data_IF_529973820225
#
_entry.id   IF_529973820225
#
_cell.length_a   1.000
_cell.length_b   1.000
_cell.length_c   1.000
_cell.angle_alpha   90.00
_cell.angle_beta   90.00
_cell.angle_gamma   90.00
#
_symmetry.space_group_name_H-M   'P 1'
#
loop_
_entity.id
_entity.type
_entity.pdbx_description
1 polymer ?
#
# COMPACT_ATOMS: atom_id res chain seq x y z
N UNK A 1 11.52 12.36 -21.95
CA UNK A 1 12.72 11.06 -21.40
C UNK A 1 13.65 11.11 -22.90
N UNK A 2 15.08 11.29 -22.64
CA UNK A 2 15.80 11.07 -23.21
C UNK A 2 16.27 9.78 -23.14
N UNK A 3 17.52 9.78 -24.14
CA UNK A 3 18.38 8.38 -24.36
C UNK A 3 19.46 7.83 -23.05
N UNK A 4 20.11 8.77 -22.37
CA UNK A 4 20.25 9.05 -21.04
C UNK A 4 19.51 7.93 -19.87
N UNK A 5 17.88 8.71 -19.66
CA UNK A 5 17.29 8.18 -18.96
C UNK A 5 16.80 6.23 -18.76
N UNK A 6 16.53 5.98 -20.37
CA UNK A 6 16.99 5.00 -20.56
C UNK A 6 18.30 3.84 -20.83
N UNK A 7 19.30 4.51 -20.14
CA UNK A 7 20.38 3.41 -19.83
C UNK A 7 20.20 3.52 -17.87
N UNK A 8 20.48 2.41 -17.54
CA UNK A 8 20.60 1.66 -16.36
C UNK A 8 21.98 2.06 -15.68
N UNK A 9 21.50 2.43 -14.58
CA UNK A 9 23.11 2.55 -13.65
C UNK A 9 23.24 1.19 -13.12
N UNK A 10 25.31 1.15 -13.42
CA UNK A 10 25.69 -0.15 -12.61
C UNK A 10 25.41 0.37 -11.00
N UNK A 11 25.06 -0.42 -10.38
CA UNK A 11 25.15 -0.46 -8.89
C UNK A 11 26.29 -0.82 -8.52
N UNK A 12 27.11 -0.55 -7.66
CA UNK A 12 28.22 -1.53 -6.70
C UNK A 12 27.61 -1.81 -5.77
N UNK A 13 27.21 -3.19 -5.40
CA UNK A 13 26.52 -3.92 -4.29
C UNK A 13 27.71 -3.83 -3.38
N UNK A 14 28.90 -3.84 -3.51
CA UNK A 14 29.75 -4.01 -2.29
C UNK A 14 29.79 -2.85 -1.29
N UNK A 15 30.11 -1.34 -2.25
CA UNK A 15 30.04 -0.02 -2.00
C UNK A 15 28.44 -0.38 -0.77
N UNK A 16 27.44 -0.47 -1.34
CA UNK A 16 26.16 -0.31 -0.52
C UNK A 16 26.06 -1.48 0.33
N UNK A 17 26.53 -2.23 0.76
CA UNK A 17 26.67 -2.87 1.78
C UNK A 17 27.74 -2.20 2.72
N UNK A 18 28.61 -2.04 2.21
CA UNK A 18 29.66 -1.33 3.11
C UNK A 18 29.09 0.11 3.56
N UNK A 19 28.10 0.49 2.97
CA UNK A 19 27.46 1.52 3.19
C UNK A 19 26.25 1.25 4.66
N UNK A 20 25.65 0.25 4.04
CA UNK A 20 24.44 -0.33 5.02
C UNK A 20 24.83 -0.71 6.45
N UNK A 21 26.11 -1.47 6.42
CA UNK A 21 26.70 -1.72 7.61
C UNK A 21 26.88 -0.76 8.52
N UNK A 22 27.59 0.25 7.79
CA UNK A 22 28.18 1.19 8.87
C UNK A 22 26.78 2.00 9.22
N UNK A 23 26.03 2.19 8.20
CA UNK A 23 24.69 3.22 9.30
C UNK A 23 23.87 2.05 9.90
N UNK A 24 23.98 0.99 10.03
CA UNK A 24 23.11 -0.30 10.75
C UNK A 24 24.01 -0.32 12.27
N UNK A 25 25.57 0.08 12.56
CA UNK A 25 25.97 -0.50 13.34
C UNK A 25 26.20 0.98 14.39
N UNK A 26 26.16 1.97 13.85
CA UNK A 26 25.97 3.50 14.19
C UNK A 26 24.33 3.10 14.90
N UNK A 27 23.71 3.00 14.45
CA UNK A 27 22.18 3.32 14.82
C UNK A 27 22.03 2.58 15.61
N UNK A 28 22.68 1.16 15.90
CA UNK A 28 22.22 0.02 16.85
C UNK A 28 23.50 0.15 17.97
N UNK A 29 24.47 1.18 18.15
CA UNK A 29 25.67 1.06 18.74
C UNK A 29 26.59 0.04 18.76
N UNK A 30 26.22 -1.06 17.77
CA UNK A 30 27.14 -2.86 18.53
C UNK A 30 28.55 -2.20 17.95
N UNK A 31 29.34 -3.04 18.44
CA UNK A 31 30.98 -3.05 17.91
C UNK A 31 30.94 -3.51 16.38
N UNK A 32 32.17 -3.02 15.93
CA UNK A 32 32.51 -4.11 14.44
C UNK A 32 32.38 -5.18 14.14
N UNK A 33 31.57 -5.95 13.11
CA UNK A 33 31.17 -7.06 12.88
C UNK A 33 32.28 -7.63 11.33
N UNK A 34 32.49 -9.02 11.57
CA UNK A 34 33.67 -9.66 10.99
C UNK A 34 33.12 -9.52 9.73
N UNK A 35 33.55 -9.59 8.31
CA UNK A 35 32.90 -9.87 7.24
C UNK A 35 32.61 -11.31 7.11
N UNK A 36 33.24 -12.03 7.59
CA UNK A 36 32.72 -13.51 7.65
C UNK A 36 31.06 -13.71 8.03
N UNK A 37 30.25 -12.96 8.75
CA UNK A 37 29.16 -12.91 9.22
C UNK A 37 28.14 -11.79 8.36
N UNK A 38 28.53 -11.19 7.55
CA UNK A 38 27.74 -10.10 6.45
C UNK A 38 27.96 -11.25 5.46
N UNK A 39 26.23 -11.27 5.11
CA UNK A 39 25.91 -12.01 4.60
C UNK A 39 25.04 -10.78 3.26
N UNK A 40 24.62 -11.05 1.69
CA UNK A 40 24.05 -9.78 1.32
C UNK A 40 23.31 -10.87 0.19
N UNK A 41 21.75 -10.33 -0.44
CA UNK A 41 21.50 -11.11 -1.22
C UNK A 41 20.64 -9.58 -2.18
N UNK A 42 20.67 -9.99 -3.32
CA UNK A 42 20.34 -8.78 -4.45
C UNK A 42 19.34 -9.43 -5.44
N UNK A 43 17.96 -8.47 -5.47
CA UNK A 43 16.71 -8.51 -6.27
C UNK A 43 16.44 -7.35 -7.00
N UNK A 44 15.93 -7.48 -8.48
CA UNK A 44 15.52 -6.34 -8.99
C UNK A 44 13.63 -6.75 -9.10
N UNK A 45 12.74 -6.75 -8.43
CA UNK A 45 11.09 -7.01 -9.00
C UNK A 45 10.98 -6.96 -10.94
N UNK A 46 10.43 -7.89 -11.59
CA UNK A 46 10.26 -8.25 -12.64
C UNK A 46 9.11 -7.21 -12.72
N UNK A 47 9.36 -5.99 -12.94
CA UNK A 47 7.76 -5.27 -13.26
C UNK A 47 7.86 -4.79 -14.93
N UNK A 48 6.62 -4.54 -15.09
CA UNK A 48 6.25 -4.35 -16.04
C UNK A 48 6.41 -2.69 -16.71
N UNK A 49 7.39 -1.90 -15.70
CA UNK A 49 7.41 -0.18 -15.41
C UNK A 49 8.53 -0.23 -16.97
N UNK A 50 8.28 0.50 -17.82
CA UNK A 50 9.62 0.91 -18.73
C UNK A 50 10.38 2.02 -18.12
N UNK A 51 10.56 2.19 -16.92
CA UNK A 51 10.97 3.86 -16.28
C UNK A 51 10.74 3.51 -15.00
N UNK A 52 11.76 4.02 -13.83
CA UNK A 52 11.78 3.83 -12.67
C UNK A 52 12.13 2.22 -11.84
N UNK A 53 12.89 1.91 -12.87
CA UNK A 53 13.55 0.28 -12.37
C UNK A 53 14.32 0.33 -10.55
N UNK A 54 13.64 -0.53 -10.00
CA UNK A 54 14.84 -0.37 -8.75
C UNK A 54 15.31 -1.85 -8.46
N UNK A 55 16.60 -1.63 -8.14
CA UNK A 55 17.07 -2.67 -6.99
C UNK A 55 17.21 -2.85 -5.51
N UNK A 56 17.77 -3.37 -5.33
CA UNK A 56 17.14 -3.71 -3.69
C UNK A 56 18.39 -4.67 -3.09
N UNK A 57 18.66 -4.32 -2.14
CA UNK A 57 20.54 -4.68 -1.82
C UNK A 57 19.75 -5.21 -0.01
N UNK A 58 19.58 -6.34 0.13
CA UNK A 58 19.42 -7.14 1.93
C UNK A 58 21.33 -7.34 2.38
N UNK A 59 20.61 -7.16 3.48
CA UNK A 59 21.93 -6.74 4.40
C UNK A 59 21.58 -8.22 5.64
N UNK A 60 22.38 -9.29 5.85
CA UNK A 60 22.29 -9.98 6.78
C UNK A 60 23.48 -10.07 7.71
N UNK A 61 23.30 -10.00 9.20
CA UNK A 61 24.06 -10.40 10.08
C UNK A 61 24.13 -11.86 10.87
N UNK A 62 24.63 -12.52 11.16
CA UNK A 62 25.00 -13.76 11.67
C UNK A 62 23.30 -14.79 10.93
N UNK A 63 23.05 -14.74 9.81
CA UNK A 63 21.92 -14.95 9.09
C UNK A 63 20.72 -14.63 9.54
N UNK A 64 20.82 -13.12 10.36
CA UNK A 64 19.44 -12.21 10.45
C UNK A 64 19.06 -11.18 9.15
N UNK A 65 18.24 -11.23 8.70
CA UNK A 65 17.97 -9.74 7.68
C UNK A 65 18.11 -8.48 8.61
N UNK A 66 18.70 -7.58 8.92
CA UNK A 66 18.90 -6.38 9.29
C UNK A 66 18.14 -5.20 8.86
N UNK A 67 19.14 -5.43 7.54
CA UNK A 67 18.73 -3.65 6.59
C UNK A 67 18.13 -4.28 5.26
N UNK A 68 17.94 -2.95 4.79
CA UNK A 68 17.52 -3.16 2.96
C UNK A 68 18.22 -1.80 2.39
N UNK A 69 18.19 -1.86 1.33
CA UNK A 69 18.84 -0.70 0.68
C UNK A 69 17.81 -0.93 -0.52
N UNK A 70 17.09 0.58 -0.93
CA UNK A 70 16.22 0.45 -2.11
C UNK A 70 16.81 1.57 -3.05
N UNK A 71 17.54 1.16 -4.33
CA UNK A 71 17.98 2.24 -5.55
C UNK A 71 17.37 1.77 -6.43
N UNK A 72 17.65 3.50 -6.91
CA UNK A 72 16.66 3.32 -8.53
C UNK A 72 18.21 2.83 -9.47
N UNK A 73 17.51 2.30 -10.38
CA UNK A 73 18.22 1.89 -11.69
C UNK A 73 17.93 3.00 -12.87
N UNK A 74 17.21 3.95 -12.36
CA UNK A 74 17.10 5.12 -13.51
C UNK A 74 17.96 6.31 -12.79
N UNK A 75 18.34 7.16 -13.51
CA UNK A 75 19.40 8.42 -13.26
C UNK A 75 18.26 9.36 -12.49
N UNK A 76 17.25 9.53 -13.00
CA UNK A 76 16.22 10.00 -11.71
C UNK A 76 14.94 9.05 -11.21
N UNK A 77 14.23 9.53 -9.97
CA UNK A 77 13.34 9.13 -9.27
C UNK A 77 13.07 9.54 -8.33
N UNK A 78 11.78 10.40 -8.40
CA UNK A 78 11.52 11.83 -7.48
C UNK A 78 10.82 10.95 -6.40
N UNK A 79 9.90 9.29 -6.69
CA UNK A 79 9.51 8.68 -5.40
C UNK A 79 10.21 8.28 -4.64
N UNK A 80 11.14 7.88 -4.60
CA UNK A 80 11.97 7.11 -3.86
C UNK A 80 12.85 8.18 -2.92
N UNK A 81 13.06 9.41 -3.79
CA UNK A 81 13.82 10.27 -2.77
C UNK A 81 12.54 11.06 -1.84
N UNK A 82 11.40 11.12 -2.34
CA UNK A 82 10.03 11.22 -1.53
C UNK A 82 9.81 10.77 -0.23
N UNK A 83 9.66 9.35 -0.61
CA UNK A 83 9.86 7.72 0.54
C UNK A 83 10.61 8.34 1.73
N UNK A 84 12.14 8.74 0.96
CA UNK A 84 12.68 8.93 2.67
C UNK A 84 12.24 10.06 3.41
N UNK A 85 12.09 11.37 2.80
CA UNK A 85 11.65 12.02 3.97
C UNK A 85 10.45 11.79 4.53
N UNK A 86 9.49 11.19 3.89
CA UNK A 86 8.41 10.53 4.45
C UNK A 86 8.67 9.99 5.83
N UNK A 87 9.04 8.53 5.45
CA UNK A 87 10.14 7.90 6.80
C UNK A 87 10.79 8.33 7.52
N UNK A 88 11.68 9.45 7.49
CA UNK A 88 12.43 10.64 8.37
C UNK A 88 11.34 11.64 9.43
N UNK A 89 9.87 11.62 8.31
CA UNK A 89 8.88 12.21 9.05
C UNK A 89 8.08 12.01 10.32
N UNK A 90 8.24 10.56 10.18
CA UNK A 90 7.29 9.92 11.08
C UNK A 90 8.27 9.28 12.60
N UNK A 91 7.43 10.00 13.89
CA UNK A 91 8.03 9.70 14.95
C UNK A 91 8.54 8.55 15.26
N UNK A 92 9.77 8.67 15.90
CA UNK A 92 10.25 7.35 16.19
C UNK A 92 10.08 6.75 17.73
N UNK A 93 9.54 5.55 17.84
CA UNK A 93 9.10 4.60 16.99
C UNK A 93 7.83 5.20 16.61
N UNK A 94 7.54 4.59 15.08
CA UNK A 94 6.49 4.88 14.15
C UNK A 94 5.46 4.05 14.25
N UNK A 95 4.14 4.56 14.68
CA UNK A 95 3.14 3.61 15.15
C UNK A 95 2.38 2.59 13.94
N UNK A 96 3.17 3.48 12.84
CA UNK A 96 2.54 1.98 11.71
C UNK A 96 3.35 0.90 11.74
N UNK A 97 4.55 0.73 12.49
CA UNK A 97 5.78 0.15 11.85
C UNK A 97 6.25 -0.30 11.13
N UNK A 98 6.30 1.20 10.38
CA UNK A 98 7.18 1.05 8.85
C UNK A 98 8.69 1.10 9.30
N UNK A 99 9.80 0.79 8.05
CA UNK A 99 11.28 0.41 8.28
C UNK A 99 11.29 2.05 9.06
N UNK A 100 12.24 2.33 9.56
CA UNK A 100 13.36 3.02 10.10
C UNK A 100 14.38 3.02 9.27
N UNK A 101 14.19 4.51 8.48
CA UNK A 101 15.10 4.96 7.77
C UNK A 101 16.85 5.10 8.37
N UNK A 102 17.82 4.44 7.85
CA UNK A 102 18.71 4.61 8.65
C UNK A 102 20.13 5.10 8.00
N UNK A 103 19.85 5.61 6.54
CA UNK A 103 20.57 6.62 6.00
C UNK A 103 20.57 6.87 4.63
N UNK A 104 21.12 8.22 3.63
CA UNK A 104 21.03 8.17 2.35
C UNK A 104 21.66 7.47 1.69
N UNK A 105 20.98 7.53 0.53
CA UNK A 105 22.62 6.82 -0.30
C UNK A 105 22.64 7.56 -1.79
N UNK A 106 23.20 7.82 -2.51
CA UNK A 106 23.43 8.25 -4.19
C UNK A 106 22.16 7.88 -4.84
N UNK A 107 20.86 8.37 -4.47
CA UNK A 107 19.61 8.64 -5.35
C UNK A 107 18.60 7.20 -4.79
N UNK A 108 19.30 6.73 -3.68
CA UNK A 108 18.34 5.66 -3.08
C UNK A 108 18.46 6.25 -1.02
N UNK A 109 18.37 4.77 -0.77
CA UNK A 109 18.37 4.69 1.12
C UNK A 109 18.18 3.76 1.19
N UNK A 110 18.71 3.19 2.83
CA UNK A 110 18.94 1.95 3.73
C UNK A 110 18.13 2.23 4.85
N UNK A 111 17.35 1.31 4.97
CA UNK A 111 16.39 1.52 5.94
C UNK A 111 15.88 0.40 6.61
N UNK A 112 15.70 -0.27 8.00
CA UNK A 112 15.97 -1.31 8.66
C UNK A 112 14.76 -2.37 7.97
N UNK A 113 15.53 -3.66 7.98
CA UNK A 113 14.56 -4.88 7.42
C UNK A 113 13.20 -5.51 7.98
N UNK A 114 12.02 -5.34 7.42
CA UNK A 114 10.80 -5.51 8.06
C UNK A 114 10.75 -6.82 7.75
N UNK A 115 10.71 -8.03 8.90
CA UNK A 115 10.42 -9.52 8.85
C UNK A 115 9.22 -9.66 8.73
N UNK A 116 8.66 -10.55 8.32
CA UNK A 116 7.22 -11.81 8.38
C UNK A 116 6.86 -12.37 6.53
N UNK A 117 6.03 -12.17 6.12
CA UNK A 117 5.28 -12.84 4.72
C UNK A 117 4.68 -10.98 4.31
N UNK A 118 4.72 -11.18 3.00
CA UNK A 118 3.29 -10.28 2.20
C UNK A 118 1.94 -10.83 2.72
N UNK A 119 1.02 -9.69 3.16
CA UNK A 119 -0.45 -9.60 3.23
C UNK A 119 -1.23 -11.22 2.36
N UNK A 120 -0.52 -11.01 1.35
CA UNK A 120 -1.02 -12.19 0.29
C UNK A 120 -0.89 -13.15 0.52
N UNK A 121 0.42 -13.60 0.34
CA UNK A 121 0.82 -15.31 1.73
C UNK A 121 0.04 -15.92 2.72
N UNK A 122 0.05 -14.56 3.97
CA UNK A 122 -0.67 -14.82 5.05
C UNK A 122 -2.37 -14.63 4.41
N UNK A 123 -2.75 -14.37 3.61
CA UNK A 123 -4.33 -14.26 3.40
C UNK A 123 -4.62 -15.61 2.42
N UNK A 124 -3.84 -15.95 1.64
CA UNK A 124 -4.00 -17.67 1.02
C UNK A 124 -3.72 -19.12 1.82
N UNK A 125 -3.41 -18.48 3.19
CA UNK A 125 -3.90 -20.18 4.47
C UNK A 125 -4.81 -19.39 4.56
N UNK A 126 -5.70 -18.33 4.60
CA UNK A 126 -7.10 -18.57 5.16
C UNK A 126 -8.12 -19.21 4.62
N UNK A 127 -8.74 -20.06 5.57
CA UNK A 127 -10.01 -21.02 4.24
C UNK A 127 -11.13 -20.25 5.41
N UNK A 128 -11.22 -19.41 6.09
CA UNK A 128 -12.51 -18.83 7.09
C UNK A 128 -12.52 -17.73 7.26
N UNK A 129 -13.71 -17.20 7.52
CA UNK A 129 -13.65 -15.62 7.86
C UNK A 129 -13.00 -15.42 8.83
N UNK A 130 -12.93 -16.02 9.81
CA UNK A 130 -12.36 -15.42 11.29
C UNK A 130 -10.40 -15.72 11.20
N UNK A 131 -10.07 -16.70 10.62
CA UNK A 131 -8.94 -16.60 9.88
C UNK A 131 -8.81 -15.70 9.27
N UNK A 132 -9.33 -15.40 7.96
CA UNK A 132 -8.78 -13.94 7.28
C UNK A 132 -9.05 -12.87 7.94
N UNK A 133 -9.75 -12.32 8.87
CA UNK A 133 -9.92 -11.38 9.68
C UNK A 133 -9.08 -10.89 10.62
N UNK A 134 -8.53 -12.04 11.35
CA UNK A 134 -7.48 -12.29 12.07
C UNK A 134 -6.37 -11.75 11.54
N UNK A 135 -5.85 -12.00 10.51
CA UNK A 135 -4.92 -11.49 9.34
C UNK A 135 -5.15 -9.99 8.76
N UNK A 136 -6.45 -9.67 8.70
CA UNK A 136 -6.57 -8.35 8.05
C UNK A 136 -6.70 -7.16 8.93
N UNK A 137 -7.26 -7.25 10.19
CA UNK A 137 -7.49 -6.94 11.45
C UNK A 137 -6.15 -5.52 11.87
N UNK A 138 -5.02 -6.60 12.22
CA UNK A 138 -4.07 -5.40 12.50
C UNK A 138 -3.84 -4.61 11.41
N UNK A 139 -3.50 -5.07 9.87
CA UNK A 139 -3.35 -4.02 8.65
C UNK A 139 -4.45 -3.04 8.69
N UNK A 140 -5.78 -3.12 9.17
CA UNK A 140 -6.63 -2.40 9.40
C UNK A 140 -6.00 -1.52 10.14
N UNK A 141 -6.19 -1.28 11.66
CA UNK A 141 -5.41 -0.85 12.07
C UNK A 141 -4.51 0.42 12.53
N UNK A 142 -3.49 -0.76 11.60
CA UNK A 142 -2.11 0.42 10.91
C UNK A 142 -3.26 1.06 10.07
N UNK A 143 -3.89 1.41 9.17
CA UNK A 143 -4.75 2.31 8.53
C UNK A 143 -5.31 3.47 9.39
N UNK A 144 -5.55 3.12 10.51
CA UNK A 144 -6.46 3.96 11.23
C UNK A 144 -5.50 4.37 11.70
N UNK A 145 -4.53 4.02 12.20
CA UNK A 145 -3.36 4.95 13.15
C UNK A 145 -2.73 6.24 11.74
N UNK A 146 -2.34 5.51 10.70
CA UNK A 146 -1.98 6.54 10.02
C UNK A 146 -3.28 7.34 9.79
N UNK A 147 -4.23 7.14 8.97
CA UNK A 147 -5.84 8.54 9.55
C UNK A 147 -5.97 8.98 10.68
N UNK A 148 -4.91 8.73 11.57
CA UNK A 148 -5.19 9.63 12.85
C UNK A 148 -4.30 10.06 13.67
N UNK A 149 -2.98 10.40 12.67
CA UNK A 149 -1.55 10.22 13.16
C UNK A 149 -0.91 12.31 12.77
N UNK A 150 -2.16 12.43 11.71
CA UNK A 150 -2.31 14.15 11.40
C UNK A 150 -3.14 14.73 12.25
N UNK A 151 -3.02 15.94 12.25
CA UNK A 151 -3.71 16.91 12.54
C UNK A 151 -5.53 16.72 11.93
N UNK A 152 -6.28 16.99 13.02
CA UNK A 152 -7.48 16.95 11.94
C UNK A 152 -7.70 18.06 11.49
N UNK A 153 -8.61 17.59 10.14
CA UNK A 153 -8.71 18.37 8.97
C UNK A 153 -10.38 18.45 8.84
N UNK A 154 -11.05 19.94 9.10
CA UNK A 154 -12.08 19.97 8.37
C UNK A 154 -12.28 19.39 7.36
N UNK A 155 -13.22 18.29 7.33
CA UNK A 155 -13.94 17.92 5.60
C UNK A 155 -15.05 19.01 5.47
N UNK A 156 -15.07 19.51 4.14
CA UNK A 156 -15.58 20.07 3.68
C UNK A 156 -16.02 19.58 2.31
N UNK A 157 -17.66 19.52 1.65
CA UNK A 157 -17.55 18.93 0.56
C UNK A 157 -16.43 20.07 -0.33
N UNK A 158 -16.22 21.51 -0.23
CA UNK A 158 -15.31 21.83 -1.80
C UNK A 158 -13.69 21.28 -1.39
N UNK A 159 -13.21 21.28 -0.16
CA UNK A 159 -11.62 20.63 0.15
C UNK A 159 -11.79 19.54 0.04
N UNK A 160 -12.65 18.63 0.21
CA UNK A 160 -12.96 17.07 -0.50
C UNK A 160 -12.23 16.78 -1.80
N UNK A 161 -13.15 17.85 -2.96
CA UNK A 161 -13.28 18.10 -4.54
C UNK A 161 -11.79 18.36 -4.25
N UNK A 162 -11.14 19.39 -4.19
CA UNK A 162 -10.19 20.10 -4.25
C UNK A 162 -9.06 19.07 -4.18
N UNK A 163 -9.08 17.94 -3.01
CA UNK A 163 -8.31 16.92 -2.13
C UNK A 163 -8.24 16.09 -3.76
N UNK A 164 -9.48 15.49 -4.30
CA UNK A 164 -9.44 14.58 -4.88
C UNK A 164 -9.05 14.99 -6.04
N UNK A 165 -9.18 15.84 -6.64
CA UNK A 165 -8.57 16.27 -7.76
C UNK A 165 -7.55 16.60 -7.97
N UNK A 166 -6.46 16.29 -6.79
CA UNK A 166 -4.83 15.93 -6.93
C UNK A 166 -4.52 14.52 -7.05
N UNK A 167 -5.82 13.62 -7.43
CA UNK A 167 -5.46 12.18 -7.15
C UNK A 167 -5.79 12.05 -9.09
N UNK A 168 -7.27 12.08 -9.31
CA UNK A 168 -7.27 12.10 -10.77
C UNK A 168 -8.29 13.35 -11.51
N UNK A 169 -8.11 13.55 -12.87
CA UNK A 169 -8.60 14.78 -13.76
C UNK A 169 -10.09 14.95 -13.15
N UNK A 170 -10.33 13.83 -13.03
CA UNK A 170 -12.13 13.74 -13.07
C UNK A 170 -12.94 13.34 -11.57
N UNK A 171 -12.81 13.74 -10.82
CA UNK A 171 -13.27 12.95 -9.64
C UNK A 171 -14.48 12.45 -9.15
N UNK A 172 -15.77 13.40 -9.82
CA UNK A 172 -17.24 12.70 -9.34
C UNK A 172 -17.30 12.30 -10.91
N UNK A 173 -18.21 11.27 -10.37
CA UNK A 173 -18.57 10.22 -11.57
C UNK A 173 -20.14 10.28 -11.88
N UNK A 174 -20.85 11.57 -11.54
CA UNK A 174 -22.36 11.82 -11.84
C UNK A 174 -23.33 10.86 -10.95
N UNK A 175 -23.08 10.23 -9.87
CA UNK A 175 -23.72 9.20 -9.50
C UNK A 175 -23.79 9.70 -8.23
N UNK A 176 -24.96 10.02 -7.33
CA UNK A 176 -25.14 10.51 -6.08
C UNK A 176 -24.37 9.45 -5.11
N UNK A 177 -24.66 8.34 -4.73
CA UNK A 177 -24.24 8.17 -3.75
C UNK A 177 -22.22 7.65 -3.59
N UNK A 178 -22.05 7.87 -5.00
CA UNK A 178 -20.10 7.63 -5.41
C UNK A 178 -19.67 9.76 -4.89
N UNK A 179 -20.43 10.06 -5.44
CA UNK A 179 -20.19 11.63 -5.38
C UNK A 179 -20.39 12.45 -3.94
N UNK A 180 -21.34 11.76 -3.31
CA UNK A 180 -22.02 11.84 -1.40
C UNK A 180 -20.50 11.47 -0.98
N UNK A 181 -20.26 9.73 -1.33
CA UNK A 181 -19.23 9.66 -0.47
C UNK A 181 -18.09 10.38 -0.67
N UNK A 182 -17.47 11.00 -1.78
CA UNK A 182 -16.31 12.01 -2.08
C UNK A 182 -16.55 13.27 -1.14
N UNK A 183 -17.48 13.58 -0.95
CA UNK A 183 -17.73 15.05 -0.65
C UNK A 183 -17.60 14.96 1.14
N UNK A 184 -18.04 13.84 1.61
CA UNK A 184 -18.10 13.61 2.87
C UNK A 184 -17.01 12.54 3.42
N UNK A 185 -16.12 12.38 2.36
CA UNK A 185 -14.76 11.91 2.65
C UNK A 185 -14.15 12.30 4.43
N UNK A 186 -13.18 11.48 4.64
CA UNK A 186 -12.13 12.17 5.84
C UNK A 186 -11.25 12.41 4.72
N UNK A 187 -10.81 13.52 5.13
CA UNK A 187 -9.06 13.99 5.02
C UNK A 187 -8.50 13.60 6.01
N UNK A 188 -7.27 12.82 5.88
CA UNK A 188 -5.80 12.49 6.42
C UNK A 188 -5.08 12.33 6.08
N UNK A 189 -3.83 12.03 6.27
CA UNK A 189 -2.72 11.54 5.91
C UNK A 189 -2.81 10.61 5.44
N UNK A 190 -2.33 9.99 4.00
CA UNK A 190 -2.66 8.51 3.47
C UNK A 190 -1.39 8.13 2.91
N UNK A 191 -1.41 6.72 2.44
CA UNK A 191 -0.50 6.15 2.01
C UNK A 191 -0.44 6.03 0.63
N UNK A 192 -1.32 6.27 0.25
CA UNK A 192 -1.73 7.11 -1.72
C UNK A 192 -2.01 5.41 -2.56
N UNK A 193 -1.65 4.63 -1.89
CA UNK A 193 -1.61 3.20 -3.50
C UNK A 193 -1.36 1.93 -1.93
N UNK A 194 -1.86 2.06 -0.49
CA UNK A 194 -2.10 0.71 0.36
C UNK A 194 -2.75 -0.33 -0.53
N UNK A 195 -2.14 -1.13 -1.05
CA UNK A 195 -2.64 -2.46 -1.64
C UNK A 195 -2.57 -3.75 -0.13
N UNK A 196 -2.68 -4.93 -0.55
CA UNK A 196 -2.09 -6.18 0.60
C UNK A 196 -0.27 -6.28 0.41
N UNK A 197 -0.19 -5.96 -1.35
CA UNK A 197 1.61 -6.27 -0.95
C UNK A 197 2.51 -4.86 -0.30
N UNK A 198 1.73 -4.05 0.15
CA UNK A 198 2.76 -3.21 0.89
C UNK A 198 2.36 -3.29 2.64
N UNK A 199 2.40 -4.53 2.66
CA UNK A 199 1.50 -4.88 4.22
C UNK A 199 2.39 -6.47 4.87
N UNK A 200 3.19 -6.33 5.40
CA UNK A 200 4.01 -7.69 5.81
C UNK A 200 3.30 -7.59 7.62
N UNK A 201 3.09 -9.08 7.24
CA UNK A 201 2.28 -9.60 8.73
C UNK A 201 3.45 -10.43 8.83
N UNK A 202 4.21 -10.67 10.07
CA UNK A 202 4.54 -11.05 10.94
C UNK A 202 3.91 -12.52 12.43
N UNK A 203 4.22 -13.58 11.85
CA UNK A 203 3.07 -14.63 12.11
C UNK A 203 4.03 -14.60 13.92
N UNK A 204 5.32 -14.10 14.09
CA UNK A 204 5.20 -14.81 15.01
C UNK A 204 5.02 -13.83 16.68
N UNK A 205 4.32 -12.35 16.09
CA UNK A 205 4.40 -11.81 17.22
C UNK A 205 2.38 -11.36 16.97
N UNK A 206 2.34 -11.49 15.47
CA UNK A 206 0.70 -11.78 15.16
C UNK A 206 0.71 -9.33 14.74
N UNK A 207 1.92 -9.22 14.42
CA UNK A 207 1.70 -7.89 14.24
C UNK A 207 1.87 -7.43 12.77
N UNK A 208 1.46 -6.34 12.30
CA UNK A 208 1.16 -6.03 10.82
C UNK A 208 2.30 -4.56 10.35
N UNK A 209 2.67 -4.28 9.61
CA UNK A 209 3.77 -3.45 9.22
C UNK A 209 3.61 -2.91 7.53
N UNK A 210 3.69 -1.58 7.53
CA UNK A 210 3.15 -1.07 6.28
C UNK A 210 4.61 -0.21 6.06
N UNK A 211 4.96 -0.39 4.15
CA UNK A 211 6.25 -0.43 3.95
C UNK A 211 5.65 0.81 2.52
N UNK A 212 6.64 1.20 1.38
CA UNK A 212 6.44 1.75 0.43
C UNK A 212 5.70 2.97 0.26
N UNK A 213 5.72 3.99 0.87
CA UNK A 213 5.22 5.00 1.01
C UNK A 213 5.18 6.36 -0.13
N UNK A 214 5.46 5.73 -1.19
CA UNK A 214 6.48 6.76 -2.80
C UNK A 214 4.79 7.69 -2.88
N UNK A 215 3.53 7.30 -2.66
CA UNK A 215 2.40 7.72 -2.47
C UNK A 215 1.62 8.58 -1.37
N UNK A 216 2.84 8.67 -0.44
CA UNK A 216 2.17 9.23 0.90
C UNK A 216 1.51 10.56 0.44
N UNK A 217 0.52 11.25 1.12
CA UNK A 217 0.14 12.34 1.04
C UNK A 217 -0.06 12.77 2.93
N UNK A 218 0.26 13.97 3.31
CA UNK A 218 -0.20 14.68 4.37
C UNK A 218 -1.81 14.74 4.67
N UNK A 219 -2.35 14.80 3.79
CA UNK A 219 -3.54 15.32 3.44
C UNK A 219 -4.46 14.61 1.81
N UNK A 220 -4.98 13.62 2.42
CA UNK A 220 -5.90 13.06 1.05
C UNK A 220 -6.59 12.56 1.35
N UNK A 221 -8.07 11.47 0.68
CA UNK A 221 -9.15 11.03 0.35
C UNK A 221 -8.60 9.35 1.65
N UNK A 222 -8.69 9.76 2.63
CA UNK A 222 -8.12 8.63 3.70
C UNK A 222 -8.45 7.28 3.43
N UNK A 223 -10.37 6.94 2.71
CA UNK A 223 -11.25 6.21 3.12
C UNK A 223 -10.11 5.19 1.89
N UNK A 224 -9.87 5.94 0.51
CA UNK A 224 -8.86 5.19 -0.55
C UNK A 224 -8.30 3.81 -0.05
N UNK A 225 -7.11 3.81 0.80
CA UNK A 225 -6.22 3.42 1.96
C UNK A 225 -6.92 2.00 1.81
N UNK A 226 -8.06 1.86 2.85
CA UNK A 226 -8.47 0.80 3.39
C UNK A 226 -9.50 0.04 2.26
N UNK A 227 -10.13 1.09 1.48
CA UNK A 227 -10.81 0.14 -0.03
C UNK A 227 -9.57 -0.87 -0.29
N UNK A 228 -8.21 -0.04 -0.77
CA UNK A 228 -7.78 -0.72 -1.92
C UNK A 228 -7.29 -2.02 -0.93
N UNK A 229 -6.63 -1.93 -0.16
CA UNK A 229 -6.44 -2.53 0.95
C UNK A 229 -7.41 -3.91 0.78
N UNK A 230 -8.29 -3.96 1.64
CA UNK A 230 -9.60 -5.09 1.75
C UNK A 230 -10.17 -5.45 0.15
N UNK A 231 -9.95 -4.75 -0.76
CA UNK A 231 -10.70 -4.91 -1.99
C UNK A 231 -9.78 -5.81 -2.68
N UNK A 232 -8.86 -5.54 -2.83
CA UNK A 232 -7.40 -5.75 -3.21
C UNK A 232 -6.73 -7.56 -3.00
N UNK A 233 -7.28 -7.53 -1.68
CA UNK A 233 -7.22 -8.59 -0.66
C UNK A 233 -7.44 -9.56 -1.67
N UNK A 234 -9.11 -9.58 -2.06
CA UNK A 234 -9.37 -10.25 -3.02
C UNK A 234 -8.43 -11.16 -4.22
N UNK A 235 -7.62 -10.54 -4.57
CA UNK A 235 -7.18 -11.63 -5.68
C UNK A 235 -6.09 -12.58 -5.16
N UNK A 236 -5.70 -12.68 -3.58
CA UNK A 236 -5.16 -13.89 -3.03
C UNK A 236 -5.95 -14.63 -2.48
N UNK A 237 -7.61 -14.72 -2.86
CA UNK A 237 -8.23 -15.21 -2.24
C UNK A 237 -9.00 -16.11 -2.99
N UNK A 238 -8.92 -15.72 -4.09
CA UNK A 238 -10.07 -15.92 -5.83
C UNK A 238 -8.88 -15.82 -6.74
N UNK A 239 -7.61 -16.59 -6.35
CA UNK A 239 -6.60 -16.58 -8.07
C UNK A 239 -6.98 -17.07 -9.38
N UNK A 240 -8.38 -17.36 -9.07
CA UNK A 240 -8.91 -18.24 -10.22
C UNK A 240 -9.66 -17.55 -11.01
N UNK A 241 -9.57 -16.07 -10.61
CA UNK A 241 -10.11 -14.67 -11.31
C UNK A 241 -9.05 -14.94 -12.68
N UNK A 242 -7.54 -15.22 -12.99
CA UNK A 242 -6.79 -15.27 -14.11
C UNK A 242 -7.45 -16.13 -15.41
N UNK A 243 -8.41 -17.19 -14.87
CA UNK A 243 -9.07 -18.13 -15.72
C UNK A 243 -10.35 -17.32 -15.88
N UNK A 244 -11.14 -17.28 -14.72
CA UNK A 244 -12.51 -16.68 -14.76
C UNK A 244 -12.88 -14.90 -15.58
N UNK A 245 -11.78 -14.72 -15.09
CA UNK A 245 -12.06 -13.02 -15.61
C UNK A 245 -12.56 -12.24 -14.21
N UNK A 246 -12.02 -10.86 -14.62
CA UNK A 246 -12.59 -9.79 -13.24
C UNK A 246 -14.18 -9.92 -13.05
N UNK A 247 -15.13 -9.96 -13.62
CA UNK A 247 -16.34 -9.87 -13.54
C UNK A 247 -16.73 -11.36 -12.52
N UNK A 248 -16.04 -12.15 -13.01
CA UNK A 248 -16.52 -13.23 -11.64
C UNK A 248 -16.11 -12.75 -10.51
N UNK A 249 -14.42 -12.18 -10.67
CA UNK A 249 -13.61 -11.49 -9.43
C UNK A 249 -14.64 -10.58 -8.50
N UNK A 250 -15.62 -9.81 -8.98
CA UNK A 250 -15.96 -8.71 -8.45
C UNK A 250 -17.56 -9.43 -7.87
N UNK A 251 -18.13 -10.39 -8.12
CA UNK A 251 -19.25 -11.41 -7.96
C UNK A 251 -18.94 -12.09 -7.53
N UNK A 252 -17.91 -12.56 -7.07
CA UNK A 252 -17.13 -13.26 -5.84
C UNK A 252 -16.75 -11.55 -4.40
N UNK A 253 -16.73 -10.84 -4.72
CA UNK A 253 -16.05 -9.69 -3.94
C UNK A 253 -17.68 -9.50 -3.06
N UNK A 254 -18.12 -9.24 -4.05
CA UNK A 254 -19.73 -8.17 -3.64
C UNK A 254 -21.06 -9.14 -3.57
N UNK A 255 -21.17 -10.12 -4.64
CA UNK A 255 -22.26 -10.80 -4.52
C UNK A 255 -22.36 -12.25 -4.48
N UNK A 256 -21.39 -13.17 -4.28
CA UNK A 256 -20.92 -14.42 -4.39
C UNK A 256 -21.59 -14.94 -3.11
N UNK A 257 -21.64 -16.55 -2.33
CA UNK A 257 -22.10 -17.02 -1.67
C UNK A 257 -20.83 -17.39 -0.77
N UNK A 258 -19.48 -16.98 -1.32
CA UNK A 258 -18.20 -16.73 -0.63
C UNK A 258 -18.45 -15.97 0.48
N UNK A 259 -17.30 -16.58 1.69
CA UNK A 259 -17.89 -15.62 2.94
C UNK A 259 -17.03 -14.50 2.92
N UNK A 260 -16.19 -14.13 2.20
CA UNK A 260 -15.42 -12.90 1.77
C UNK A 260 -15.79 -11.78 2.02
N UNK A 261 -17.26 -11.79 1.55
CA UNK A 261 -17.77 -10.22 1.67
C UNK A 261 -17.91 -10.07 2.98
N UNK A 262 -18.47 -11.26 3.88
CA UNK A 262 -18.32 -10.92 5.08
C UNK A 262 -16.86 -9.92 6.02
N UNK A 263 -15.70 -10.55 5.43
CA UNK A 263 -15.12 -10.08 6.06
C UNK A 263 -14.68 -8.88 5.66
N UNK A 264 -15.02 -8.40 4.26
CA UNK A 264 -15.27 -7.18 3.66
C UNK A 264 -15.74 -5.95 4.62
N UNK A 265 -17.28 -6.68 4.87
CA UNK A 265 -18.14 -5.82 5.78
C UNK A 265 -17.51 -5.42 7.25
N UNK A 266 -16.85 -6.49 7.94
CA UNK A 266 -16.34 -6.56 9.09
C UNK A 266 -14.84 -5.44 8.80
N UNK A 267 -14.13 -5.56 8.18
CA UNK A 267 -12.93 -4.44 8.01
C UNK A 267 -13.53 -2.72 7.70
N UNK A 268 -14.67 -2.62 6.68
CA UNK A 268 -15.37 -1.52 6.77
C UNK A 268 -16.22 -1.04 7.77
N UNK A 269 -17.16 -2.10 8.66
CA UNK A 269 -17.22 -1.54 10.16
C UNK A 269 -16.23 -0.89 11.19
N UNK A 270 -15.08 -2.24 10.92
CA UNK A 270 -14.22 -1.76 12.40
C UNK A 270 -13.62 -0.84 11.94
N UNK A 271 -13.46 0.05 10.22
CA UNK A 271 -12.61 1.38 9.87
C UNK A 271 -13.52 2.62 10.35
N UNK A 272 -14.96 2.34 10.29
CA UNK A 272 -15.80 3.26 10.34
C UNK A 272 -16.08 3.46 11.72
N UNK A 273 -15.92 2.43 12.73
CA UNK A 273 -15.92 2.52 14.06
C UNK A 273 -15.22 3.49 14.76
N UNK A 274 -13.73 3.58 14.09
CA UNK A 274 -12.51 3.64 14.75
C UNK A 274 -12.39 5.43 13.92
N UNK A 275 -12.82 5.89 12.75
CA UNK A 275 -12.34 6.87 12.32
C UNK A 275 -14.29 7.78 11.99
N UNK A 276 -15.18 7.17 12.35
CA UNK A 276 -17.00 8.31 12.28
C UNK A 276 -17.28 8.21 11.04
N UNK A 277 -16.25 7.99 9.92
CA UNK A 277 -17.57 6.82 8.94
C UNK A 277 -18.03 6.10 8.59
N UNK A 278 -19.26 6.21 7.69
CA UNK A 278 -19.82 5.10 7.51
C UNK A 278 -19.61 4.34 6.78
N UNK A 279 -19.61 3.35 6.73
CA UNK A 279 -18.88 1.72 6.22
C UNK A 279 -19.50 1.89 4.78
N UNK A 280 -20.53 2.26 4.19
CA UNK A 280 -21.05 1.94 2.82
C UNK A 280 -20.68 3.43 2.56
N UNK A 281 -20.62 4.35 3.11
CA UNK A 281 -19.63 5.85 2.35
C UNK A 281 -18.21 5.47 2.32
N UNK A 282 -17.54 4.79 3.11
CA UNK A 282 -16.31 4.19 2.85
C UNK A 282 -16.26 3.01 1.61
N UNK A 283 -17.19 2.25 1.41
CA UNK A 283 -17.24 1.53 0.26
C UNK A 283 -17.35 1.76 -1.31
N UNK A 284 -18.03 2.97 -1.18
CA UNK A 284 -18.69 3.82 -2.07
C UNK A 284 -17.71 4.32 -2.50
N UNK A 285 -16.27 5.09 -2.18
CA UNK A 285 -15.11 5.76 -3.19
C UNK A 285 -14.35 4.44 -3.63
N UNK A 286 -15.08 2.91 -3.77
CA UNK A 286 -14.09 2.10 -4.75
C UNK A 286 -14.05 2.37 -6.30
N UNK A 287 -15.05 3.22 -6.52
CA UNK A 287 -15.35 4.14 -8.46
C UNK A 287 -14.06 4.91 -8.19
N UNK A 288 -13.71 5.74 -7.33
CA UNK A 288 -12.51 6.77 -7.46
C UNK A 288 -11.31 6.25 -6.96
N UNK A 289 -11.69 5.07 -6.15
CA UNK A 289 -9.80 4.60 -5.72
C UNK A 289 -9.53 4.00 -6.85
N UNK A 290 -10.41 3.09 -7.42
CA UNK A 290 -9.80 2.47 -8.79
C UNK A 290 -9.44 3.42 -10.00
N UNK A 291 -10.21 4.57 -10.13
CA UNK A 291 -9.95 4.95 -11.19
C UNK A 291 -8.51 6.23 -10.71
N UNK A 292 -8.12 6.40 -9.56
CA UNK A 292 -6.97 7.08 -9.17
C UNK A 292 -5.68 5.95 -9.27
N UNK A 293 -5.71 4.50 -9.37
CA UNK A 293 -5.07 3.60 -9.56
C UNK A 293 -4.66 3.56 -10.84
N UNK A 294 -5.52 3.34 -11.81
CA UNK A 294 -5.78 3.52 -13.15
C UNK A 294 -4.84 4.98 -13.47
N UNK A 295 -5.30 5.97 -13.45
CA UNK A 295 -4.62 7.22 -13.56
C UNK A 295 -2.84 7.17 -13.32
N UNK A 296 -3.19 7.02 -12.04
CA UNK A 296 -1.42 6.33 -11.29
C UNK A 296 -0.46 5.64 -12.23
N UNK A 297 -0.94 4.38 -12.62
CA UNK A 297 -0.19 3.36 -13.15
C UNK A 297 -0.17 3.57 -14.83
N UNK A 298 -1.04 4.38 -15.52
CA UNK A 298 -0.78 4.77 -16.54
C UNK A 298 0.15 5.92 -16.46
N UNK A 299 0.19 7.13 -15.68
CA UNK A 299 1.15 7.82 -15.73
C UNK A 299 2.27 7.22 -15.47
N UNK A 300 2.67 6.09 -14.99
CA UNK A 300 3.69 5.52 -14.77
C UNK A 300 4.49 4.68 -15.87
N UNK A 301 3.36 4.80 -17.37
CA UNK A 301 3.56 4.06 -18.33
C UNK A 301 3.85 2.76 -18.62
N UNK A 302 2.78 2.08 -17.69
CA UNK A 302 2.22 0.90 -17.51
C UNK A 302 0.50 0.46 -18.31
N UNK A 303 0.44 -0.43 -18.53
CA UNK A 303 -0.71 -1.12 -18.90
C UNK A 303 -1.68 -1.38 -18.11
N UNK A 304 -2.95 -0.69 -17.78
CA UNK A 304 -3.78 -0.82 -16.90
C UNK A 304 -5.23 -1.88 -17.44
N UNK A 305 -5.03 -2.51 -18.80
CA UNK A 305 -6.31 -3.19 -19.48
C UNK A 305 -6.25 -4.57 -18.79
N UNK A 306 -5.11 -4.79 -18.09
CA UNK A 306 -4.98 -6.30 -17.52
C UNK A 306 -5.65 -6.33 -15.92
N UNK A 307 -5.42 -4.89 -15.26
CA UNK A 307 -5.96 -5.35 -14.13
C UNK A 307 -7.62 -5.10 -13.98
N UNK A 308 -8.06 -5.38 -12.51
CA UNK A 308 -9.25 -5.44 -12.79
C UNK A 308 -9.88 -4.09 -12.42
N UNK A 309 -9.34 -2.91 -12.07
CA UNK A 309 -10.28 -1.53 -11.53
C UNK A 309 -10.53 -0.93 -12.99
N UNK A 310 -10.78 -0.78 -14.26
CA UNK A 310 -11.55 -0.65 -14.79
C UNK A 310 -13.22 -1.28 -14.34
N UNK A 311 -13.01 -2.90 -14.75
CA UNK A 311 -14.02 -3.52 -14.34
C UNK A 311 -15.06 -3.08 -13.08
N UNK A 312 -14.67 -3.02 -12.18
CA UNK A 312 -14.76 -2.64 -10.80
C UNK A 312 -15.46 -1.27 -11.16
N UNK A 313 -14.47 -0.28 -11.36
CA UNK A 313 -15.60 1.42 -11.69
C UNK A 313 -16.71 0.85 -12.09
N UNK A 314 -16.80 0.14 -13.42
CA UNK A 314 -17.68 0.33 -14.61
C UNK A 314 -19.36 -1.06 -13.61
N UNK A 315 -18.64 -1.69 -13.25
CA UNK A 315 -19.82 -2.50 -12.74
C UNK A 315 -20.13 -2.27 -11.19
N UNK A 316 -19.73 -1.42 -10.48
CA UNK A 316 -19.67 -0.26 -9.51
C UNK A 316 -20.64 0.54 -9.59
N UNK A 317 -20.60 1.08 -10.50
CA UNK A 317 -21.11 2.36 -10.86
C UNK A 317 -22.73 1.84 -11.82
N UNK A 318 -22.65 0.73 -12.43
CA UNK A 318 -24.00 -0.27 -12.62
C UNK A 318 -24.77 -0.42 -11.71
N UNK A 319 -24.26 -1.68 -11.01
CA UNK A 319 -24.92 -2.16 -9.64
C UNK A 319 -24.26 -2.33 -8.74
N UNK A 320 -24.40 -0.66 -7.92
CA UNK A 320 -24.25 -1.01 -6.38
C UNK A 320 -24.05 -1.89 -5.64
N UNK A 321 -23.40 -2.87 -4.46
CA UNK A 321 -23.30 -3.66 -3.85
C UNK A 321 -23.72 -3.19 -2.79
N UNK A 322 -24.81 -4.62 -2.13
CA UNK A 322 -25.14 -4.13 -0.59
C UNK A 322 -24.55 -5.31 -0.57
N UNK A 323 -23.55 -4.72 1.04
CA UNK A 323 -22.73 -5.35 1.51
C UNK A 323 -23.99 -5.74 2.84
N UNK A 324 -24.18 -7.05 2.62
CA UNK A 324 -24.95 -7.88 3.78
C UNK A 324 -24.51 -7.89 5.24
N UNK A 325 -25.05 -6.83 6.16
CA UNK A 325 -24.49 -7.20 7.50
C UNK A 325 -24.40 -5.62 7.90
N UNK A 326 -24.70 -4.52 7.06
CA UNK A 326 -25.30 -3.49 7.19
C UNK A 326 -26.62 -3.49 7.72
N UNK A 327 -27.04 -3.42 8.51
CA UNK A 327 -28.93 -3.31 9.17
C UNK A 327 -28.34 -2.45 9.65
N UNK A 328 -28.42 -0.82 8.93
CA UNK A 328 -29.00 0.28 10.09
C UNK A 328 -29.47 1.42 8.64
N UNK A 329 -30.89 1.07 9.38
CA UNK A 329 -31.86 2.87 8.90
C UNK A 329 -31.22 3.82 8.87
#
# INVERSE_FOLDING_TARGET
MTAADLAERTVDTDEITRLMLAAHLERTGQAEVSPERVETSTWTPASARKSRRRTFVRLDIDGEAVAVAKIPLSHSDPKLAGELEVLRSFRQPSPLGCPVPLDALAGGFTMSYLPGVDLPTAAEAADTPDGLWRILRPAVDRVVELHRSGPAVPATPELALETAAHYVRTPEFGVRYADEALRSALLAPTHGDLGPWNVRCDPRDGTTRVLDFEDYRTTGIAAMDVVNLLVTTALAVFPDYQERGFDWLYDQVFGGAHWFGSVLARGLDHYGARTGQRPDRVLDLLPFTCQWLIERIEAEGRDTSRLFYRTFVERYLERRPTVDGSTHV
#
